data_IF_004609593067
#
_entry.id   IF_004609593067
#
_cell.length_a   1.000
_cell.length_b   1.000
_cell.length_c   1.000
_cell.angle_alpha   90.00
_cell.angle_beta   90.00
_cell.angle_gamma   90.00
#
_symmetry.space_group_name_H-M   'P 1'
#
loop_
_entity.id
_entity.type
_entity.pdbx_description
1 polymer ?
#
# COMPACT_ATOMS: atom_id res chain seq x y z
N UNK A 1 4.39 3.23 14.22
CA UNK A 1 5.42 4.15 14.75
C UNK A 1 5.17 5.49 14.11
N UNK A 2 3.90 5.58 13.88
CA UNK A 2 3.48 7.16 13.33
C UNK A 2 1.59 7.48 13.16
N UNK A 3 1.12 7.72 15.24
CA UNK A 3 0.21 7.75 14.58
C UNK A 3 -0.89 8.92 14.27
N UNK A 4 0.12 9.58 14.56
CA UNK A 4 -0.07 11.19 14.14
C UNK A 4 -0.68 11.04 12.87
N UNK A 5 0.37 10.54 11.71
CA UNK A 5 0.46 10.51 10.84
C UNK A 5 -0.69 9.72 9.95
N UNK A 6 -1.46 8.54 10.56
CA UNK A 6 -1.98 7.37 10.34
C UNK A 6 -3.22 8.53 10.55
N UNK A 7 -3.61 9.12 11.97
CA UNK A 7 -4.66 9.65 12.15
C UNK A 7 -5.00 11.13 11.23
N UNK A 8 -4.07 11.64 10.89
CA UNK A 8 -3.85 12.74 9.84
C UNK A 8 -4.97 12.43 8.55
N UNK A 9 -4.09 11.27 8.17
CA UNK A 9 -4.53 10.48 7.30
C UNK A 9 -5.93 10.23 7.00
N UNK A 10 -6.77 9.79 8.24
CA UNK A 10 -7.93 9.11 7.72
C UNK A 10 -8.72 10.33 8.62
N UNK A 11 -8.67 11.21 9.02
CA UNK A 11 -9.15 12.63 9.14
C UNK A 11 -9.15 13.35 8.09
N UNK A 12 -7.98 13.76 6.97
CA UNK A 12 -8.60 13.99 5.34
C UNK A 12 -9.44 13.22 4.90
N UNK A 13 -9.42 12.22 5.14
CA UNK A 13 -10.33 10.76 3.96
C UNK A 13 -11.92 11.15 4.34
N UNK A 14 -12.23 11.00 6.27
CA UNK A 14 -13.17 11.43 6.43
C UNK A 14 -14.01 12.63 5.80
N UNK A 15 -12.99 13.23 6.31
CA UNK A 15 -13.66 15.27 5.52
C UNK A 15 -14.40 14.90 3.91
N UNK A 16 -13.45 14.03 2.97
CA UNK A 16 -13.77 13.99 1.79
C UNK A 16 -14.64 12.88 1.09
N UNK A 17 -14.64 11.85 1.94
CA UNK A 17 -15.57 10.22 1.44
C UNK A 17 -15.86 9.55 3.33
N UNK A 18 -16.45 10.63 3.85
CA UNK A 18 -16.71 10.19 5.14
C UNK A 18 -17.96 9.08 4.95
N UNK A 19 -18.86 9.35 4.69
CA UNK A 19 -19.85 8.65 3.90
C UNK A 19 -19.99 7.43 3.38
N UNK A 20 -18.86 7.28 2.84
CA UNK A 20 -18.76 5.75 1.77
C UNK A 20 -17.70 4.60 2.91
N UNK A 21 -17.64 4.99 4.16
CA UNK A 21 -16.36 4.53 4.55
C UNK A 21 -17.25 3.60 6.04
N UNK A 22 -17.34 2.70 5.90
CA UNK A 22 -18.09 2.41 7.24
C UNK A 22 -17.03 1.18 8.29
N UNK A 23 -15.83 1.01 8.34
CA UNK A 23 -14.82 0.73 9.12
C UNK A 23 -13.40 0.79 8.44
N UNK A 24 -12.57 1.04 9.60
CA UNK A 24 -11.04 0.87 9.13
C UNK A 24 -10.12 -0.18 10.40
N UNK A 25 -9.17 -0.94 9.19
CA UNK A 25 -8.51 -2.05 9.38
C UNK A 25 -7.25 -1.54 9.86
N UNK A 26 -6.40 -1.60 10.83
CA UNK A 26 -5.58 -0.52 11.18
C UNK A 26 -4.89 -1.57 12.07
N UNK A 27 -3.69 -2.15 10.75
CA UNK A 27 -2.60 -3.36 11.34
C UNK A 27 -1.26 -2.79 12.03
N UNK A 28 -1.21 -2.44 12.60
CA UNK A 28 -0.04 -1.99 13.88
C UNK A 28 1.34 -3.12 13.54
N UNK A 29 2.32 -2.94 12.93
CA UNK A 29 3.24 -3.63 13.41
C UNK A 29 4.16 -4.15 14.28
N UNK A 30 3.55 -4.36 15.46
CA UNK A 30 4.43 -3.85 17.03
C UNK A 30 5.04 -3.20 17.29
N UNK A 31 4.30 -1.79 17.52
CA UNK A 31 4.74 -0.23 17.97
C UNK A 31 4.83 -0.41 19.23
N UNK A 32 5.95 0.03 19.62
CA UNK A 32 6.31 0.40 21.32
C UNK A 32 6.43 1.64 21.57
N UNK A 33 5.45 2.33 20.89
CA UNK A 33 5.75 4.14 21.18
C UNK A 33 4.69 4.57 21.80
N UNK A 34 3.58 3.87 21.95
CA UNK A 34 2.16 4.46 22.64
C UNK A 34 1.05 4.50 21.33
N UNK A 35 1.80 4.38 20.03
CA UNK A 35 0.52 4.41 18.71
C UNK A 35 -0.58 3.41 19.23
N UNK A 36 -0.85 2.27 19.67
CA UNK A 36 -1.99 1.35 19.77
C UNK A 36 -2.77 2.39 21.27
N UNK A 37 -2.13 2.16 21.81
CA UNK A 37 -3.08 3.19 23.17
C UNK A 37 -3.69 4.35 22.40
N UNK A 38 -2.97 5.08 21.41
CA UNK A 38 -3.41 6.14 20.39
C UNK A 38 -4.84 5.78 20.12
N UNK A 39 -4.88 5.08 19.29
CA UNK A 39 -5.73 4.49 18.33
C UNK A 39 -6.68 3.74 19.23
N UNK A 40 -6.80 3.37 20.22
CA UNK A 40 -7.61 2.87 21.46
C UNK A 40 -8.24 3.79 22.05
N UNK A 41 -7.82 5.49 21.90
CA UNK A 41 -8.25 6.63 22.87
C UNK A 41 -9.97 6.91 22.62
N UNK A 42 -10.44 6.97 23.48
CA UNK A 42 -11.53 7.57 23.85
C UNK A 42 -12.01 8.39 22.97
N UNK A 43 -11.13 9.37 22.51
CA UNK A 43 -11.33 10.88 21.75
C UNK A 43 -11.44 10.68 20.36
N UNK A 44 -10.32 9.38 19.59
CA UNK A 44 -10.04 9.59 18.65
C UNK A 44 -11.32 8.15 18.20
N UNK A 45 -11.68 7.48 18.58
CA UNK A 45 -12.78 6.54 18.33
C UNK A 45 -14.02 7.71 17.96
N UNK A 46 -14.51 8.38 19.11
CA UNK A 46 -15.83 9.44 19.24
C UNK A 46 -15.35 10.00 17.88
N UNK A 47 -14.12 11.00 17.52
CA UNK A 47 -13.86 11.19 16.45
C UNK A 47 -14.33 10.68 14.99
N UNK A 48 -13.87 9.74 14.98
CA UNK A 48 -13.94 8.52 13.78
C UNK A 48 -15.44 7.72 13.56
N UNK A 49 -16.36 8.25 14.91
CA UNK A 49 -17.77 7.39 14.58
C UNK A 49 -18.45 7.97 13.56
N UNK A 50 -19.19 7.19 12.49
CA UNK A 50 -19.81 6.06 13.51
C UNK A 50 -18.70 4.80 12.41
N UNK A 51 -17.42 5.24 12.23
CA UNK A 51 -16.64 4.13 11.71
C UNK A 51 -16.58 3.53 12.69
N UNK A 52 -16.37 2.44 12.35
CA UNK A 52 -15.55 1.06 13.14
C UNK A 52 -13.86 1.17 13.16
N UNK A 53 -13.32 1.10 14.14
CA UNK A 53 -12.26 0.97 14.27
C UNK A 53 -11.14 -0.38 14.54
N UNK A 54 -10.74 -1.28 13.90
CA UNK A 54 -10.40 -2.57 14.42
C UNK A 54 -8.77 -2.02 14.56
N UNK A 55 -8.20 -2.56 15.35
CA UNK A 55 -6.98 -2.60 15.60
C UNK A 55 -6.17 -3.46 16.15
N UNK A 56 -5.21 -4.57 14.84
CA UNK A 56 -4.73 -5.54 14.95
C UNK A 56 -3.31 -4.87 15.55
N UNK A 57 -2.75 -5.77 16.24
CA UNK A 57 -0.89 -5.64 16.64
C UNK A 57 -0.61 -7.27 16.49
N UNK A 58 0.47 -6.90 15.60
CA UNK A 58 1.42 -8.34 15.60
C UNK A 58 2.27 -8.19 16.59
N UNK A 59 2.46 -9.76 16.76
CA UNK A 59 3.40 -9.80 17.92
C UNK A 59 4.64 -9.47 17.96
N UNK A 60 5.41 -9.06 17.09
CA UNK A 60 6.52 -8.68 15.91
C UNK A 60 6.46 -8.07 15.16
N UNK A 61 7.14 -7.32 14.95
CA UNK A 61 7.93 -6.54 13.77
C UNK A 61 7.56 -7.58 12.20
N UNK A 62 7.10 -7.58 11.44
CA UNK A 62 6.80 -8.04 9.83
C UNK A 62 7.51 -7.58 9.11
N UNK A 63 8.92 -6.61 9.17
CA UNK A 63 9.32 -5.97 8.43
C UNK A 63 8.66 -6.67 6.30
N UNK A 64 8.54 -5.58 5.69
CA UNK A 64 8.81 -5.80 3.88
C UNK A 64 9.34 -6.48 3.68
N UNK A 65 11.20 -6.36 4.12
CA UNK A 65 12.03 -7.33 3.50
C UNK A 65 11.86 -8.70 3.71
N UNK A 66 11.06 -9.63 4.60
CA UNK A 66 10.83 -10.62 5.43
C UNK A 66 9.77 -11.48 4.55
N UNK A 67 8.88 -11.18 3.48
CA UNK A 67 7.78 -10.99 3.25
C UNK A 67 7.97 -12.20 1.83
N UNK A 68 8.04 -13.48 2.29
CA UNK A 68 7.68 -14.38 1.16
C UNK A 68 7.29 -15.82 2.05
N UNK A 69 5.76 -16.23 0.75
CA UNK A 69 4.44 -17.23 1.57
C UNK A 69 5.05 -18.32 1.29
N UNK A 70 4.89 -18.98 2.72
CA UNK A 70 4.67 -20.85 2.44
C UNK A 70 4.08 -21.33 1.35
N UNK A 71 4.74 -21.97 0.60
CA UNK A 71 4.08 -23.06 -0.87
C UNK A 71 4.10 -21.95 -2.05
N UNK A 72 4.29 -20.56 -2.12
CA UNK A 72 4.87 -20.36 -3.07
C UNK A 72 6.21 -20.55 -3.46
N UNK A 73 6.76 -21.46 -4.72
CA UNK A 73 7.97 -21.56 -5.12
C UNK A 73 8.80 -20.10 -4.71
N UNK A 74 8.95 -19.85 -3.38
CA UNK A 74 10.09 -19.27 -2.90
C UNK A 74 11.17 -19.60 -3.59
N UNK A 75 11.70 -18.52 -4.35
CA UNK A 75 13.14 -19.24 -5.31
C UNK A 75 14.03 -20.31 -4.33
N UNK A 76 13.44 -21.49 -4.54
CA UNK A 76 15.08 -22.39 -3.58
C UNK A 76 16.09 -22.04 -4.45
N UNK A 77 16.55 -21.65 -5.08
CA UNK A 77 17.66 -21.08 -5.32
C UNK A 77 18.45 -19.49 -3.87
N UNK A 78 17.65 -19.34 -3.38
CA UNK A 78 17.54 -18.84 -2.04
C UNK A 78 18.31 -19.72 -0.79
N UNK A 79 18.48 -20.85 -0.84
CA UNK A 79 19.23 -21.80 0.01
C UNK A 79 19.69 -21.41 1.53
N UNK A 80 20.63 -19.70 1.29
CA UNK A 80 20.83 -18.63 2.55
C UNK A 80 19.40 -18.33 3.40
N UNK A 81 18.57 -17.82 2.44
CA UNK A 81 17.65 -17.42 3.34
C UNK A 81 16.79 -18.77 3.38
N UNK A 82 16.60 -19.54 3.25
CA UNK A 82 15.93 -20.65 3.67
C UNK A 82 16.84 -21.53 5.06
N UNK A 83 17.62 -21.62 5.03
CA UNK A 83 18.52 -21.90 6.27
C UNK A 83 18.27 -21.38 7.16
N UNK A 84 18.32 -19.93 6.87
CA UNK A 84 18.29 -18.38 8.18
C UNK A 84 16.84 -18.57 8.64
N UNK A 85 15.85 -18.37 8.05
CA UNK A 85 14.59 -18.16 7.96
C UNK A 85 13.69 -18.84 8.09
N UNK A 86 13.89 -20.29 7.68
CA UNK A 86 12.97 -21.48 7.10
C UNK A 86 12.11 -21.70 8.78
N UNK A 87 12.00 -21.50 9.63
CA UNK A 87 10.81 -21.30 11.04
C UNK A 87 9.95 -20.48 10.82
N UNK A 88 10.28 -19.16 9.53
CA UNK A 88 9.04 -18.27 9.23
C UNK A 88 8.18 -18.65 8.39
N UNK A 89 8.44 -20.14 7.70
CA UNK A 89 7.53 -20.27 6.63
C UNK A 89 6.78 -21.92 7.30
N UNK A 90 7.00 -22.27 8.71
CA UNK A 90 6.64 -23.87 8.74
C UNK A 90 5.05 -24.02 9.42
N UNK A 91 4.99 -22.99 10.04
CA UNK A 91 3.58 -22.99 10.38
C UNK A 91 2.72 -21.20 9.80
N UNK A 92 1.97 -21.79 8.96
CA UNK A 92 0.93 -20.91 8.34
C UNK A 92 -0.17 -20.83 9.49
N UNK A 93 -0.39 -21.51 10.58
CA UNK A 93 -1.14 -21.24 11.53
C UNK A 93 -0.85 -19.82 12.74
N UNK A 94 0.51 -19.59 12.25
CA UNK A 94 0.84 -18.34 13.50
C UNK A 94 0.96 -17.16 12.18
N UNK A 95 -0.10 -16.48 12.61
CA UNK A 95 -0.48 -15.12 12.46
C UNK A 95 0.55 -14.65 11.60
N UNK A 96 1.36 -14.32 12.36
CA UNK A 96 2.53 -13.15 11.97
C UNK A 96 3.94 -13.79 11.19
N UNK A 97 3.80 -15.67 10.77
CA UNK A 97 4.03 -16.10 9.56
C UNK A 97 3.24 -15.78 8.31
N UNK A 98 2.14 -14.81 8.01
CA UNK A 98 1.91 -14.48 7.31
C UNK A 98 2.32 -13.09 6.63
N UNK A 99 2.91 -13.09 5.64
CA UNK A 99 3.70 -11.76 4.75
C UNK A 99 3.12 -10.33 4.34
N UNK A 100 1.57 -10.81 3.99
CA UNK A 100 0.39 -10.67 3.39
C UNK A 100 -0.09 -9.60 4.72
N UNK A 101 0.34 -9.97 5.89
CA UNK A 101 -0.56 -9.55 7.13
C UNK A 101 -1.16 -8.21 7.05
N UNK A 102 -0.35 -7.50 6.77
CA UNK A 102 -0.65 -5.53 6.58
C UNK A 102 -2.11 -5.72 5.60
N UNK A 103 -2.41 -6.02 4.74
CA UNK A 103 -3.31 -6.28 3.75
C UNK A 103 -4.66 -7.38 4.17
N UNK A 104 -4.13 -8.26 3.75
CA UNK A 104 -4.52 -9.28 4.20
C UNK A 104 -5.42 -9.69 5.74
N UNK A 105 -5.47 -9.05 6.57
CA UNK A 105 -5.69 -8.90 7.84
C UNK A 105 -7.29 -8.23 7.42
N UNK A 106 -7.31 -6.78 7.03
CA UNK A 106 -8.31 -6.32 6.13
C UNK A 106 -9.53 -7.19 5.13
N UNK A 107 -8.97 -7.64 4.56
CA UNK A 107 -9.17 -9.03 3.41
C UNK A 107 -10.44 -9.85 3.72
N UNK A 108 -9.43 -10.75 5.41
CA UNK A 108 -10.35 -11.83 5.70
C UNK A 108 -11.20 -11.62 6.74
N UNK A 109 -11.39 -10.05 7.43
CA UNK A 109 -12.00 -9.54 8.45
C UNK A 109 -13.48 -8.91 7.45
N UNK A 110 -13.36 -8.34 6.78
CA UNK A 110 -14.25 -7.34 6.01
C UNK A 110 -15.41 -7.97 5.69
N UNK A 111 -16.66 -7.54 5.67
CA UNK A 111 -17.76 -7.85 5.63
C UNK A 111 -18.33 -7.01 4.38
N UNK A 112 -17.59 -6.15 3.93
CA UNK A 112 -17.33 -5.48 2.60
C UNK A 112 -17.29 -5.93 1.29
N UNK A 113 -17.79 -5.68 0.55
CA UNK A 113 -17.49 -5.43 -1.27
C UNK A 113 -16.56 -5.22 -1.62
N UNK A 114 -15.70 -4.23 -1.26
CA UNK A 114 -14.62 -3.15 -1.45
C UNK A 114 -13.74 -3.34 -0.57
N UNK A 115 -12.50 -2.87 -0.27
CA UNK A 115 -11.65 -2.44 0.23
C UNK A 115 -10.47 -1.60 -0.34
N UNK A 116 -10.93 -0.57 0.54
CA UNK A 116 -9.76 0.82 0.09
C UNK A 116 -8.29 0.94 1.31
N UNK A 117 -7.14 0.36 0.19
CA UNK A 117 -5.70 0.24 0.77
C UNK A 117 -5.46 1.64 0.97
N UNK A 118 -4.38 2.27 1.79
CA UNK A 118 -4.11 3.15 1.80
C UNK A 118 -2.52 2.88 2.59
N UNK A 119 -1.57 4.04 2.82
CA UNK A 119 -0.65 4.16 3.74
C UNK A 119 -0.90 5.06 4.53
N UNK A 120 0.06 5.29 5.59
CA UNK A 120 -0.58 5.90 6.75
C UNK A 120 0.62 7.47 6.82
N UNK A 121 0.49 7.95 5.64
CA UNK A 121 0.83 8.90 5.11
C UNK A 121 0.47 9.65 3.89
N UNK A 122 -0.97 9.41 3.58
CA UNK A 122 -1.59 9.88 2.42
C UNK A 122 -2.44 11.20 3.00
N UNK A 123 -2.47 12.06 2.17
CA UNK A 123 -3.47 13.10 2.45
C UNK A 123 -4.36 12.98 1.60
N UNK A 124 -6.01 13.31 1.98
CA UNK A 124 -6.58 12.92 1.00
C UNK A 124 -6.78 14.89 0.57
N UNK A 125 -7.46 14.79 -0.65
CA UNK A 125 -7.99 16.40 -1.11
C UNK A 125 -9.46 16.64 -1.24
N UNK A 126 -9.76 15.67 -2.58
CA UNK A 126 -10.76 15.27 -2.88
C UNK A 126 -11.31 13.78 -2.60
N UNK A 127 -12.50 13.24 -3.11
CA UNK A 127 -13.12 12.07 -3.09
C UNK A 127 -12.96 10.75 -4.05
N UNK A 128 -11.36 10.43 -3.77
CA UNK A 128 -11.09 9.46 -5.04
C UNK A 128 -12.02 8.19 -4.61
N UNK A 129 -12.80 7.95 -3.27
CA UNK A 129 -13.45 6.49 -3.12
C UNK A 129 -14.49 6.68 -4.52
N UNK A 130 -15.48 7.61 -4.48
CA UNK A 130 -16.38 8.00 -5.22
C UNK A 130 -15.83 7.50 -6.83
N UNK A 131 -14.67 8.05 -7.18
CA UNK A 131 -13.93 7.96 -8.20
C UNK A 131 -13.75 6.23 -8.95
N UNK A 132 -13.68 5.21 -7.63
CA UNK A 132 -12.83 3.78 -7.88
C UNK A 132 -13.79 3.25 -7.65
N UNK A 133 -14.83 3.49 -6.81
CA UNK A 133 -16.30 3.04 -7.37
C UNK A 133 -17.43 3.36 -8.64
N UNK A 134 -17.77 4.21 -9.14
CA UNK A 134 -17.10 4.52 -10.58
C UNK A 134 -16.75 3.79 -11.36
N UNK A 135 -15.74 3.06 -11.27
CA UNK A 135 -14.73 2.45 -11.77
C UNK A 135 -15.26 1.18 -11.76
N UNK A 136 -15.24 0.49 -10.77
CA UNK A 136 -15.90 -0.90 -10.11
C UNK A 136 -17.52 -0.81 -10.77
N UNK A 137 -18.61 0.06 -10.85
CA UNK A 137 -19.39 0.07 -11.45
C UNK A 137 -19.22 -0.01 -13.16
N UNK A 138 -18.55 0.77 -13.75
CA UNK A 138 -18.50 0.88 -15.05
C UNK A 138 -17.47 -0.73 -15.89
N UNK A 139 -17.47 -1.56 -14.90
CA UNK A 139 -16.25 -2.32 -14.99
C UNK A 139 -16.42 -3.77 -14.19
N UNK A 140 -17.63 -4.65 -14.28
CA UNK A 140 -17.54 -6.03 -13.00
C UNK A 140 -16.30 -6.67 -13.59
N UNK A 141 -16.12 -6.64 -14.29
CA UNK A 141 -14.84 -7.48 -13.91
C UNK A 141 -13.44 -6.99 -13.41
N UNK A 142 -13.00 -5.92 -13.26
CA UNK A 142 -11.86 -5.20 -12.20
C UNK A 142 -12.00 -5.95 -11.24
N UNK A 143 -10.84 -5.77 -10.88
CA UNK A 143 -9.93 -6.50 -9.23
C UNK A 143 -9.61 -5.62 -8.63
N UNK A 144 -9.25 -4.04 -8.64
CA UNK A 144 -7.89 -3.37 -8.63
C UNK A 144 -8.25 -1.79 -9.10
N UNK A 145 -8.52 -0.68 -8.79
CA UNK A 145 -8.46 0.71 -8.90
C UNK A 145 -7.58 1.58 -8.08
N UNK A 146 -6.57 2.28 -8.81
CA UNK A 146 -5.47 2.76 -8.79
C UNK A 146 -4.87 3.55 -9.82
N UNK A 147 -3.40 4.01 -8.94
CA UNK A 147 -2.38 4.57 -9.67
C UNK A 147 -1.39 3.58 -10.07
N UNK A 148 -0.89 3.98 -11.09
CA UNK A 148 0.37 3.42 -11.75
C UNK A 148 1.54 4.17 -11.78
N UNK A 149 1.72 4.00 -10.37
CA UNK A 149 3.10 5.06 -10.42
C UNK A 149 4.16 4.07 -9.56
N UNK A 150 5.18 4.79 -9.76
CA UNK A 150 6.70 4.15 -10.04
C UNK A 150 7.45 3.86 -11.49
N UNK A 151 6.64 4.00 -12.13
CA UNK A 151 7.27 4.16 -13.62
C UNK A 151 8.56 4.81 -14.11
N UNK A 152 8.77 5.72 -13.36
CA UNK A 152 10.03 6.69 -13.24
C UNK A 152 11.38 5.52 -13.05
N UNK A 153 11.26 4.36 -12.38
CA UNK A 153 12.32 3.76 -12.44
C UNK A 153 12.31 2.85 -13.17
N UNK A 154 11.50 2.61 -13.94
CA UNK A 154 11.25 1.63 -15.50
C UNK A 154 11.88 1.90 -16.14
N UNK A 155 12.57 0.71 -16.86
CA UNK A 155 13.50 1.00 -18.18
C UNK A 155 12.79 1.30 -18.78
N UNK A 156 11.64 1.24 -19.58
CA UNK A 156 10.60 1.42 -20.11
C UNK A 156 10.02 2.78 -19.96
N UNK A 157 10.30 3.41 -19.22
CA UNK A 157 9.42 5.22 -18.66
C UNK A 157 9.59 5.88 -19.86
N UNK A 158 10.38 5.80 -20.98
CA UNK A 158 10.94 6.67 -22.41
C UNK A 158 10.16 6.27 -23.47
N UNK A 159 8.74 4.85 -23.16
CA UNK A 159 8.55 4.40 -24.13
C UNK A 159 6.88 4.06 -23.84
N UNK A 160 6.85 3.93 -22.70
CA UNK A 160 5.74 3.77 -21.66
C UNK A 160 4.86 4.71 -21.00
N UNK A 161 3.66 4.64 -20.41
CA UNK A 161 3.34 5.36 -19.31
C UNK A 161 1.64 4.27 -18.67
N UNK A 162 1.80 5.09 -17.40
CA UNK A 162 -0.10 4.50 -17.26
C UNK A 162 -1.22 4.33 -18.77
N UNK A 163 -1.22 5.69 -19.22
CA UNK A 163 -1.94 6.10 -19.97
C UNK A 163 -2.28 5.21 -21.67
N UNK A 164 -0.76 4.62 -21.50
CA UNK A 164 -0.50 3.34 -22.45
C UNK A 164 -0.43 1.88 -22.04
N UNK A 165 -0.46 1.63 -20.84
CA UNK A 165 -1.08 0.23 -20.28
C UNK A 165 -2.18 0.33 -20.58
N UNK A 166 -3.24 1.27 -19.82
CA UNK A 166 -4.72 1.31 -19.88
C UNK A 166 -4.96 1.22 -21.45
N UNK A 167 -4.42 1.10 -22.12
CA UNK A 167 -4.77 1.28 -23.62
C UNK A 167 -3.88 -0.34 -24.28
N UNK A 168 -3.72 -1.27 -23.30
CA UNK A 168 -3.47 -2.29 -23.75
C UNK A 168 -1.81 -2.34 -24.38
N UNK A 169 -1.23 -1.70 -24.01
CA UNK A 169 0.39 -1.34 -24.10
C UNK A 169 1.03 -2.27 -23.40
N UNK A 170 1.52 -3.44 -23.30
CA UNK A 170 2.65 -4.04 -23.02
C UNK A 170 4.32 -4.51 -23.18
N UNK A 171 5.01 -3.23 -22.03
CA UNK A 171 6.57 -3.19 -22.69
C UNK A 171 7.53 -4.29 -22.56
N UNK A 172 6.61 -5.66 -22.49
CA UNK A 172 7.71 -6.69 -22.25
C UNK A 172 6.87 -7.72 -22.25
N UNK A 173 7.21 -8.79 -23.07
CA UNK A 173 6.44 -10.21 -22.68
C UNK A 173 6.13 -10.67 -21.10
N UNK A 174 7.05 -10.58 -20.63
CA UNK A 174 7.08 -10.75 -19.20
C UNK A 174 5.94 -9.71 -17.97
N UNK A 175 5.74 -8.72 -19.06
CA UNK A 175 4.87 -7.65 -18.05
C UNK A 175 3.65 -8.91 -17.15
N UNK A 176 3.32 -8.14 -16.23
CA UNK A 176 3.45 -7.40 -15.38
C UNK A 176 4.84 -7.77 -14.61
N UNK A 177 5.68 -8.50 -14.28
CA UNK A 177 6.76 -8.39 -13.98
C UNK A 177 8.28 -8.17 -14.99
N UNK A 178 8.05 -7.08 -15.13
CA UNK A 178 9.20 -6.82 -16.08
C UNK A 178 10.77 -6.88 -15.49
N UNK A 179 12.09 -7.77 -16.14
CA UNK A 179 12.85 -7.41 -15.28
C UNK A 179 13.49 -6.00 -15.59
N UNK A 180 14.39 -5.79 -14.06
CA UNK A 180 15.30 -4.31 -14.81
C UNK A 180 16.05 -4.15 -14.62
N UNK A 181 16.84 -3.86 -15.87
CA UNK A 181 18.58 -3.46 -15.26
C UNK A 181 18.67 -2.21 -15.95
N UNK A 182 19.99 -1.44 -15.19
CA UNK A 182 20.45 -0.35 -15.05
C UNK A 182 19.66 0.56 -14.42
N UNK A 183 19.10 0.41 -13.22
CA UNK A 183 19.07 0.48 -11.87
C UNK A 183 19.76 1.78 -11.31
N UNK A 184 19.49 3.08 -10.79
CA UNK A 184 20.06 3.93 -9.92
C UNK A 184 20.80 3.00 -9.39
N UNK A 185 21.95 4.32 -8.63
CA UNK A 185 22.94 3.46 -7.88
C UNK A 185 22.46 3.23 -6.30
N UNK A 186 21.42 3.71 -6.54
CA UNK A 186 20.46 3.62 -4.58
C UNK A 186 20.48 2.48 -4.38
N UNK A 187 19.93 1.38 -5.75
CA UNK A 187 20.09 -0.21 -5.66
C UNK A 187 20.43 -1.19 -6.04
N UNK A 188 21.20 -2.12 -5.15
CA UNK A 188 22.27 -2.69 -5.41
C UNK A 188 21.72 -3.51 -6.62
N UNK A 189 22.73 -3.54 -7.24
CA UNK A 189 22.21 -3.92 -8.65
C UNK A 189 22.65 -5.72 -8.94
N UNK A 190 23.38 -6.08 -7.60
CA UNK A 190 23.77 -8.07 -7.24
C UNK A 190 22.15 -8.43 -7.11
N UNK A 191 21.35 -8.17 -6.41
CA UNK A 191 20.45 -8.40 -6.05
C UNK A 191 19.04 -8.36 -7.61
N UNK A 192 19.40 -8.25 -8.50
CA UNK A 192 18.42 -8.63 -9.83
C UNK A 192 16.96 -8.46 -9.16
N UNK A 193 16.88 -6.98 -9.25
CA UNK A 193 15.86 -6.23 -8.94
C UNK A 193 14.28 -6.38 -10.20
N UNK A 194 13.45 -7.42 -10.05
CA UNK A 194 12.17 -7.24 -11.06
C UNK A 194 11.23 -6.55 -10.64
N UNK A 195 11.15 -5.36 -11.25
CA UNK A 195 10.56 -4.22 -11.14
C UNK A 195 8.73 -4.47 -11.73
N UNK A 196 7.89 -4.24 -10.66
CA UNK A 196 6.91 -4.49 -11.35
C UNK A 196 5.81 -3.79 -11.61
N UNK A 197 5.49 -4.09 -12.82
CA UNK A 197 4.02 -2.83 -13.17
C UNK A 197 3.05 -3.04 -12.77
N UNK A 198 2.37 -2.28 -11.89
CA UNK A 198 1.19 -2.41 -10.69
C UNK A 198 0.47 -1.67 -10.44
N UNK A 199 -0.51 -1.44 -9.65
CA UNK A 199 -1.32 -0.44 -9.14
C UNK A 199 -1.06 -0.37 -8.22
N UNK A 200 -0.83 0.75 -7.24
CA UNK A 200 0.25 1.41 -6.15
C UNK A 200 -0.69 0.93 -4.61
N UNK A 201 -0.10 -0.02 -3.80
CA UNK A 201 -0.58 0.07 -2.66
C UNK A 201 -0.98 1.11 -1.63
N UNK A 202 -0.19 2.58 -1.74
CA UNK A 202 -0.04 3.21 -0.88
C UNK A 202 -1.42 4.12 -1.29
N UNK A 203 -2.86 3.78 -2.26
CA UNK A 203 -4.09 4.64 -2.66
C UNK A 203 -5.04 3.55 -3.40
N UNK A 204 -5.10 2.49 -3.26
CA UNK A 204 -5.85 1.67 -4.32
C UNK A 204 -7.11 0.91 -3.64
N UNK A 205 -7.97 0.79 -4.36
CA UNK A 205 -9.21 -0.10 -3.88
C UNK A 205 -9.57 -1.65 -4.82
N UNK A 206 -9.78 -2.36 -3.90
CA UNK A 206 -9.49 -3.59 -4.71
C UNK A 206 -11.52 -4.51 -4.34
N UNK A 207 -11.57 -5.38 -5.03
CA UNK A 207 -12.90 -6.02 -5.20
C UNK A 207 -12.45 -7.24 -4.32
N UNK A 208 -12.88 -7.33 -2.83
CA UNK A 208 -12.70 -8.19 -2.04
C UNK A 208 -13.07 -9.99 -2.20
N UNK A 209 -14.05 -9.58 -3.33
CA UNK A 209 -14.24 -11.33 -3.90
C UNK A 209 -13.16 -11.94 -4.56
N UNK A 210 -13.03 -10.64 -5.77
CA UNK A 210 -11.91 -11.24 -6.31
C UNK A 210 -10.49 -11.40 -5.95
N UNK A 211 -10.34 -10.97 -4.79
CA UNK A 211 -8.70 -10.74 -4.13
C UNK A 211 -9.15 -12.48 -3.36
N UNK A 212 -10.10 -12.54 -2.83
CA UNK A 212 -10.60 -13.94 -1.88
C UNK A 212 -9.92 -14.84 -3.14
N UNK A 213 -10.62 -15.00 -4.51
CA UNK A 213 -10.56 -16.17 -5.47
C UNK A 213 -9.23 -15.96 -5.95
N UNK A 214 -8.37 -14.92 -5.95
CA UNK A 214 -6.76 -15.09 -6.05
C UNK A 214 -6.38 -15.54 -5.51
N UNK A 215 -6.68 -15.46 -3.72
CA UNK A 215 -5.76 -16.14 -3.02
C UNK A 215 -6.13 -17.79 -3.15
N UNK A 216 -7.19 -18.43 -2.80
CA UNK A 216 -7.60 -19.49 -3.49
C UNK A 216 -7.05 -20.11 -4.72
N UNK A 217 -7.22 -19.35 -5.72
CA UNK A 217 -6.59 -20.43 -6.94
C UNK A 217 -5.25 -19.94 -7.14
N UNK A 218 -4.55 -18.94 -6.31
CA UNK A 218 -3.43 -18.88 -6.64
C UNK A 218 -2.41 -19.07 -5.47
N UNK A 219 -2.71 -19.27 -4.32
CA UNK A 219 -1.82 -19.04 -3.11
C UNK A 219 -1.26 -18.10 -3.03
N UNK A 220 -1.98 -17.21 -3.43
CA UNK A 220 -1.54 -15.69 -3.63
C UNK A 220 -2.03 -14.47 -2.76
N UNK A 221 -1.34 -14.25 -1.33
CA UNK A 221 -2.38 -13.11 -0.54
C UNK A 221 -1.99 -11.90 -0.88
N UNK A 222 -2.95 -10.87 -0.68
CA UNK A 222 -2.80 -9.42 -1.28
C UNK A 222 -1.89 -9.03 -0.47
N UNK A 223 -0.87 -8.01 -0.66
CA UNK A 223 0.52 -8.06 -0.15
C UNK A 223 1.43 -8.22 -0.62
N UNK A 224 1.51 -9.81 -0.90
CA UNK A 224 2.86 -10.62 -1.73
C UNK A 224 3.19 -9.83 -2.51
N UNK A 225 4.87 -10.13 -2.06
CA UNK A 225 6.22 -9.34 -3.18
C UNK A 225 6.61 -10.41 -4.20
N UNK A 226 6.98 -10.41 -5.49
CA UNK A 226 8.37 -11.13 -5.90
C UNK A 226 9.16 -10.90 -5.16
N UNK A 227 9.88 -11.92 -5.17
CA UNK A 227 11.58 -11.36 -4.84
C UNK A 227 12.24 -10.45 -5.62
N UNK A 228 13.00 -9.13 -4.76
CA UNK A 228 13.21 -8.51 -4.96
C UNK A 228 11.91 -7.17 -6.04
N UNK A 229 11.02 -7.70 -5.94
CA UNK A 229 9.77 -6.12 -6.35
C UNK A 229 9.25 -5.47 -5.04
N UNK A 230 7.99 -4.69 -5.28
CA UNK A 230 7.61 -4.48 -4.12
C UNK A 230 6.27 -5.21 -3.74
N UNK A 231 5.82 -4.34 -2.84
CA UNK A 231 4.27 -4.90 -2.25
C UNK A 231 3.74 -5.38 -2.88
N UNK A 232 2.56 -5.83 -2.88
CA UNK A 232 1.29 -6.41 -4.02
C UNK A 232 1.80 -6.70 -5.51
N UNK A 233 3.47 -6.65 -5.71
CA UNK A 233 3.72 -6.59 -6.71
C UNK A 233 3.44 -8.05 -7.71
N UNK A 234 3.44 -9.10 -7.21
CA UNK A 234 3.16 -10.68 -7.29
C UNK A 234 1.83 -11.11 -6.86
N UNK A 235 0.96 -10.55 -5.93
CA UNK A 235 -0.27 -10.73 -6.45
C UNK A 235 -1.19 -9.44 -7.26
N UNK A 236 -0.08 -8.82 -7.90
CA UNK A 236 -1.01 -7.92 -8.99
C UNK A 236 -1.08 -9.27 -10.47
N UNK A 237 0.22 -9.70 -10.58
CA UNK A 237 0.42 -10.26 -11.53
C UNK A 237 -0.58 -11.74 -11.46
N UNK A 238 -0.81 -12.25 -10.08
CA UNK A 238 -1.34 -13.76 -10.15
C UNK A 238 -3.19 -13.08 -10.96
N UNK A 239 -3.36 -11.78 -9.57
CA UNK A 239 -4.61 -11.21 -10.33
C UNK A 239 -5.15 -11.38 -11.79
N UNK A 240 -3.64 -10.74 -12.36
CA UNK A 240 -3.76 -10.85 -14.16
C UNK A 240 -4.11 -11.84 -14.82
N UNK A 241 -3.42 -13.18 -14.08
CA UNK A 241 -3.06 -14.32 -14.91
C UNK A 241 -4.47 -15.28 -14.03
N UNK A 242 -5.26 -14.51 -13.22
CA UNK A 242 -6.86 -15.16 -13.28
C UNK A 242 -7.84 -14.71 -14.29
N UNK A 243 -7.13 -13.46 -15.48
CA UNK A 243 -8.10 -12.95 -15.81
C UNK A 243 -9.04 -11.87 -15.71
N UNK A 244 -8.34 -10.99 -14.09
CA UNK A 244 -9.05 -9.83 -14.10
C UNK A 244 -8.49 -8.91 -14.18
N UNK A 245 -9.20 -7.75 -14.56
CA UNK A 245 -9.34 -6.41 -15.36
C UNK A 245 -8.18 -5.39 -13.70
N UNK A 246 -8.04 -4.77 -14.34
CA UNK A 246 -7.27 -3.21 -13.32
C UNK A 246 -7.50 -2.05 -14.30
N UNK A 247 -7.52 -1.42 -13.53
CA UNK A 247 -7.73 0.30 -13.98
C UNK A 247 -6.65 1.42 -12.98
N UNK A 248 -6.20 2.75 -13.61
CA UNK A 248 -5.89 3.70 -13.29
C UNK A 248 -7.09 4.54 -14.20
N UNK A 249 -7.91 5.02 -13.57
CA UNK A 249 -9.04 6.04 -13.98
C UNK A 249 -8.57 7.34 -14.79
N UNK A 250 -7.28 7.87 -13.65
CA UNK A 250 -6.34 9.12 -14.25
C UNK A 250 -5.15 8.73 -14.80
N UNK A 251 -5.04 8.24 -15.43
CA UNK A 251 -3.66 7.57 -16.44
C UNK A 251 -2.45 8.99 -16.58
N UNK A 252 -1.93 8.86 -16.17
CA UNK A 252 -0.47 9.84 -17.39
C UNK A 252 -0.17 9.42 -17.64
N UNK A 253 -0.15 10.12 -18.94
CA UNK A 253 0.44 10.48 -19.96
C UNK A 253 2.34 10.53 -20.51
N UNK A 254 2.90 10.70 -19.53
CA UNK A 254 4.26 10.78 -19.69
C UNK A 254 4.62 10.87 -17.65
N UNK A 255 5.34 10.05 -17.25
CA UNK A 255 5.94 10.11 -15.80
C UNK A 255 7.25 11.01 -15.97
N UNK A 256 6.71 12.42 -14.91
CA UNK A 256 7.74 13.30 -14.97
C UNK A 256 9.36 11.97 -14.26
N UNK A 257 10.27 11.53 -14.56
CA UNK A 257 11.27 11.37 -13.95
C UNK A 257 11.57 11.39 -12.15
N UNK A 258 11.49 12.58 -11.89
CA UNK A 258 11.21 12.54 -10.06
C UNK A 258 10.05 12.80 -9.90
N UNK A 259 8.98 12.15 -9.87
CA UNK A 259 7.70 11.96 -9.17
C UNK A 259 7.51 10.35 -9.03
N UNK A 260 6.76 10.10 -7.80
CA UNK A 260 7.15 8.60 -7.60
C UNK A 260 5.50 8.02 -8.17
N UNK A 261 4.82 8.99 -8.34
CA UNK A 261 3.66 8.56 -8.32
C UNK A 261 2.77 9.69 -9.55
N UNK A 262 1.27 9.63 -10.16
CA UNK A 262 1.20 9.95 -11.21
C UNK A 262 0.63 11.36 -10.96
N UNK A 263 0.79 12.61 -11.53
CA UNK A 263 0.53 14.15 -11.32
C UNK A 263 -1.13 13.93 -11.26
N UNK A 264 -1.95 13.53 -12.25
CA UNK A 264 -3.30 13.54 -12.06
C UNK A 264 -4.08 13.09 -11.04
N UNK A 265 -3.25 12.24 -10.16
CA UNK A 265 -3.76 12.00 -8.97
C UNK A 265 -3.67 12.46 -7.72
N UNK A 266 -2.75 13.49 -7.74
CA UNK A 266 -2.47 14.63 -6.91
C UNK A 266 -3.52 15.48 -6.37
N UNK A 267 -4.47 15.83 -7.33
CA UNK A 267 -5.58 16.42 -7.43
C UNK A 267 -6.69 15.49 -6.13
N UNK A 268 -6.53 14.26 -5.94
CA UNK A 268 -7.14 13.06 -5.06
C UNK A 268 -6.64 13.02 -4.13
N UNK A 269 -5.40 12.53 -3.72
CA UNK A 269 -4.60 12.43 -2.46
C UNK A 269 -2.51 12.75 -3.14
N UNK A 270 -2.04 13.06 -2.08
CA UNK A 270 -0.99 13.39 -2.21
C UNK A 270 -0.32 12.62 -0.96
N UNK A 271 0.65 11.67 -1.29
CA UNK A 271 1.69 11.06 -0.45
C UNK A 271 2.66 11.97 0.21
N UNK A 272 2.18 12.06 1.56
CA UNK A 272 2.97 13.20 2.27
C UNK A 272 3.86 12.46 3.35
N UNK A 273 5.07 13.02 3.95
CA UNK A 273 5.40 12.62 5.43
C UNK A 273 6.01 11.10 5.18
N UNK A 274 6.45 10.92 4.19
CA UNK A 274 7.43 9.69 4.24
C UNK A 274 8.22 9.27 4.99
N UNK A 275 8.71 8.13 5.42
CA UNK A 275 9.49 7.80 6.34
C UNK A 275 9.11 7.94 7.56
N UNK A 276 10.55 7.67 8.95
CA UNK A 276 10.18 7.83 10.27
C UNK A 276 10.72 8.49 10.83
N UNK A 277 10.95 9.10 12.05
CA UNK A 277 11.67 9.76 12.80
C UNK A 277 12.62 9.62 12.77
N UNK A 278 13.81 10.76 12.14
CA UNK A 278 15.18 10.56 11.57
C UNK A 278 15.18 9.96 10.35
N UNK A 279 14.93 9.23 9.59
CA UNK A 279 14.68 8.60 8.08
C UNK A 279 13.59 8.94 7.10
N UNK A 280 14.19 9.43 5.76
CA UNK A 280 12.86 10.13 5.03
C UNK A 280 13.99 9.83 3.30
N UNK A 281 13.91 8.55 2.89
CA UNK A 281 14.87 8.15 1.52
C UNK A 281 13.85 8.88 0.87
N UNK A 282 12.81 8.85 0.26
CA UNK A 282 12.62 9.67 -0.69
C UNK A 282 12.36 11.06 -0.72
N UNK A 283 11.83 11.64 0.60
CA UNK A 283 12.31 13.08 0.80
C UNK A 283 13.32 13.93 0.66
N UNK A 284 14.49 13.02 0.85
CA UNK A 284 15.60 13.20 1.15
C UNK A 284 16.83 13.08 -0.07
N UNK A 285 15.96 12.52 -0.99
CA UNK A 285 16.18 12.56 -2.87
C UNK A 285 15.74 13.47 -3.61
N UNK A 286 14.87 14.49 -3.13
CA UNK A 286 13.99 15.38 -3.76
C UNK A 286 12.67 15.09 -4.31
N UNK A 287 12.40 14.34 -3.88
CA UNK A 287 11.05 13.31 -4.66
C UNK A 287 9.52 13.98 -4.65
N UNK A 288 9.75 15.18 -4.18
CA UNK A 288 8.67 16.56 -3.84
C UNK A 288 7.56 15.40 -2.88
N UNK A 289 8.30 14.95 -1.89
CA UNK A 289 7.38 14.51 -0.78
C UNK A 289 7.61 15.07 0.71
N UNK A 290 6.88 15.26 1.23
CA UNK A 290 7.29 16.39 2.27
C UNK A 290 8.30 15.36 3.62
N UNK A 291 9.09 15.52 3.80
CA UNK A 291 9.07 15.00 4.77
C UNK A 291 8.59 14.40 6.22
N UNK A 292 8.79 13.82 7.04
CA UNK A 292 7.61 13.37 8.28
C UNK A 292 8.29 13.80 9.36
N UNK A 293 7.22 15.02 9.59
CA UNK A 293 7.45 16.53 11.07
C UNK A 293 6.31 16.05 11.87
N UNK A 294 6.41 15.25 12.91
CA UNK A 294 5.43 14.97 13.85
C UNK A 294 4.61 16.06 14.46
N UNK A 295 5.01 16.91 15.20
CA UNK A 295 4.41 18.34 15.52
C UNK A 295 3.91 19.22 14.46
N UNK A 296 4.66 19.50 13.26
CA UNK A 296 3.39 20.13 12.28
C UNK A 296 2.41 18.93 11.74
N UNK A 297 2.45 17.84 11.71
CA UNK A 297 1.25 17.08 11.71
C UNK A 297 0.03 17.19 12.91
N UNK A 298 0.51 17.37 14.02
CA UNK A 298 -0.36 17.44 14.96
C UNK A 298 -0.78 19.20 15.20
N UNK A 299 -0.02 20.21 15.01
CA UNK A 299 -0.60 21.66 14.47
C UNK A 299 -1.59 21.47 13.45
N UNK A 300 -1.58 20.78 12.60
CA UNK A 300 -1.95 20.42 11.42
C UNK A 300 -3.84 19.87 11.39
N UNK A 301 -3.74 18.84 12.39
CA UNK A 301 -4.86 17.86 13.01
C UNK A 301 -5.84 19.51 13.84
N UNK A 302 -4.90 20.27 14.55
CA UNK A 302 -5.96 21.54 15.76
C UNK A 302 -6.40 22.18 14.93
N UNK A 303 -5.37 22.53 13.94
CA UNK A 303 -6.00 23.69 12.86
C UNK A 303 -6.73 23.53 12.13
N UNK A 304 -6.70 22.04 11.28
CA UNK A 304 -7.71 21.57 10.06
C UNK A 304 -9.37 21.04 10.83
N UNK A 305 -9.06 20.84 12.17
CA UNK A 305 -10.24 19.71 12.41
C UNK A 305 -10.67 19.87 13.65
N UNK A 306 -9.75 20.38 14.72
CA UNK A 306 -10.29 21.29 15.95
C UNK A 306 -9.58 20.11 16.96
N UNK A 307 -8.82 19.26 16.61
CA UNK A 307 -8.62 17.93 16.95
C UNK A 307 -7.26 18.05 18.13
N UNK A 308 -7.26 18.01 19.09
CA UNK A 308 -6.28 17.59 20.27
C UNK A 308 -5.82 16.31 20.50
N UNK A 309 -4.78 16.31 19.84
CA UNK A 309 -4.09 14.93 19.91
C UNK A 309 -3.76 14.55 20.99
N UNK A 310 -4.12 12.79 21.24
CA UNK A 310 -3.41 12.53 22.43
C UNK A 310 -2.09 12.57 22.42
N UNK A 311 -1.67 13.22 23.86
CA UNK A 311 -0.60 13.27 24.48
C UNK A 311 -0.21 11.16 24.71
N UNK A 312 1.49 10.88 24.27
CA UNK A 312 1.53 9.90 25.03
C UNK A 312 1.69 9.83 26.17
N UNK A 313 0.91 8.71 26.77
CA UNK A 313 1.64 8.44 28.31
C UNK A 313 2.67 7.77 28.14
N UNK A 314 3.75 8.37 27.80
CA UNK A 314 5.36 7.71 28.28
C UNK A 314 5.23 7.95 29.64
N UNK A 315 5.14 6.33 29.96
CA UNK A 315 5.56 5.96 31.35
C UNK A 315 6.75 5.39 31.48
#
# INVERSE_FOLDING_TARGET
KKPESLLYTLMTLKKVAGDLIDAVYINDDCSNDGSVEIYNDRRVREYFSPWKLNVRVNTRNVHISQVYVPGYRVDYMDWKFMLTKWHRFIDPRVPHNRHDIRYQYALDNTDKKYLLIIHDDVKFVKDVVSLYLKAFADNPNLAVAGDFGQCWRCRFAAVCSPKKIMSGFRPSRWWPLTPTSGEPADFNPANGYTRACRINEWCCMVDVEKCRDVTERKRCFLGNMYKYSDTTAFWFGKMVECGYDFIDPLPSEALPKQLARCPEHEEYYIHAWQGHPGHSVWADQGMGIVKYNRDEIVDLMKAEFGFDFPQKLIG
#
